data_IF_650137435763
#
_entry.id   IF_650137435763
#
_cell.length_a   1.000
_cell.length_b   1.000
_cell.length_c   1.000
_cell.angle_alpha   90.00
_cell.angle_beta   90.00
_cell.angle_gamma   90.00
#
_symmetry.space_group_name_H-M   'P 1'
#
loop_
_entity.id
_entity.type
_entity.pdbx_description
1 polymer ?
#
# COMPACT_ATOMS: atom_id res chain seq x y z
N UNK A 1 -25.13 8.17 1.21
CA UNK A 1 -23.98 7.43 0.73
C UNK A 1 -22.91 7.05 1.66
N UNK A 2 -23.12 6.13 1.84
CA UNK A 2 -21.45 5.67 2.69
C UNK A 2 -20.26 4.96 2.12
N UNK A 3 -19.68 5.88 2.40
CA UNK A 3 -17.66 5.42 1.08
C UNK A 3 -16.59 5.46 2.75
N UNK A 4 -15.82 4.83 1.79
CA UNK A 4 -14.68 4.75 2.23
C UNK A 4 -13.13 5.62 1.43
N UNK A 5 -12.30 5.54 1.61
CA UNK A 5 -11.27 5.93 0.75
C UNK A 5 -10.12 4.81 1.03
N UNK A 6 -9.54 4.21 0.24
CA UNK A 6 -7.95 3.47 0.14
C UNK A 6 -6.92 4.11 -0.70
N UNK A 7 -5.95 4.32 0.01
CA UNK A 7 -4.91 4.37 -0.52
C UNK A 7 -3.76 3.56 -1.36
N UNK A 8 -3.38 4.24 -2.41
CA UNK A 8 -2.56 2.87 -3.05
C UNK A 8 -1.29 2.88 -2.25
N UNK A 9 -0.67 1.80 -2.80
CA UNK A 9 0.85 1.92 -2.65
C UNK A 9 1.70 1.35 -3.43
N UNK A 10 3.17 1.00 -3.12
CA UNK A 10 4.12 0.99 -4.52
C UNK A 10 3.26 -0.24 -5.39
N UNK A 11 3.84 0.42 -6.92
CA UNK A 11 3.19 -0.34 -8.29
C UNK A 11 2.55 1.00 -8.75
N UNK A 12 2.13 1.73 -8.24
CA UNK A 12 0.92 3.09 -9.00
C UNK A 12 1.62 4.18 -9.44
N UNK A 13 2.83 4.48 -8.95
CA UNK A 13 3.79 5.86 -9.38
C UNK A 13 4.05 5.30 -10.67
N UNK A 14 4.01 7.04 -11.41
CA UNK A 14 4.30 7.55 -12.58
C UNK A 14 4.88 8.62 -12.10
N UNK A 15 5.69 8.83 -13.60
CA UNK A 15 6.07 10.37 -13.75
C UNK A 15 5.06 11.61 -14.36
N UNK A 16 5.25 12.44 -13.50
CA UNK A 16 4.23 13.26 -13.74
C UNK A 16 2.64 13.09 -13.21
N UNK A 17 2.54 12.10 -12.16
CA UNK A 17 1.55 11.58 -11.25
C UNK A 17 1.00 12.70 -10.96
N UNK A 18 1.24 13.98 -10.60
CA UNK A 18 0.54 15.11 -9.72
C UNK A 18 0.19 16.19 -11.18
N UNK A 19 1.01 16.04 -11.78
CA UNK A 19 0.71 17.13 -12.65
C UNK A 19 -0.45 17.93 -13.07
N UNK A 20 -1.97 17.11 -13.05
CA UNK A 20 -3.14 17.72 -13.26
C UNK A 20 -3.28 18.64 -12.31
N UNK A 21 -3.15 18.54 -10.93
CA UNK A 21 -3.55 19.26 -9.84
C UNK A 21 -2.07 19.88 -9.30
N UNK A 22 -1.35 20.14 -9.87
CA UNK A 22 0.28 20.45 -9.30
C UNK A 22 -0.35 22.04 -9.24
N UNK A 23 -0.88 22.70 -9.41
CA UNK A 23 -1.27 24.30 -9.69
C UNK A 23 -2.41 24.48 -8.34
N UNK A 24 -2.23 23.32 -8.10
CA UNK A 24 -3.36 23.92 -6.29
C UNK A 24 -2.55 23.80 -5.17
N UNK A 25 -2.74 24.95 -4.57
CA UNK A 25 -2.16 25.71 -3.02
C UNK A 25 -1.85 24.48 -2.08
N UNK A 26 -2.67 23.63 -1.92
CA UNK A 26 -2.77 22.44 -1.18
C UNK A 26 -1.79 21.13 -1.43
N UNK A 27 -1.97 21.33 -2.64
CA UNK A 27 -0.86 20.22 -2.95
C UNK A 27 0.65 20.73 -3.54
N UNK A 28 0.82 21.82 -3.97
CA UNK A 28 2.32 22.37 -3.93
C UNK A 28 2.71 22.63 -2.26
N UNK A 29 1.85 22.87 -1.23
CA UNK A 29 2.31 23.17 0.24
C UNK A 29 2.83 21.82 0.06
N UNK A 30 2.06 20.41 0.31
CA UNK A 30 2.39 19.04 0.05
C UNK A 30 3.62 18.98 -0.41
N UNK A 31 3.92 18.98 -1.72
CA UNK A 31 5.02 19.01 -2.09
C UNK A 31 6.40 19.46 -1.16
N UNK A 32 6.17 20.81 -1.15
CA UNK A 32 7.50 21.28 -0.43
C UNK A 32 7.42 20.95 0.99
N UNK A 33 6.52 20.43 1.27
CA UNK A 33 6.69 19.88 3.02
C UNK A 33 7.23 18.64 2.75
N UNK A 34 6.95 17.81 2.13
CA UNK A 34 7.40 16.42 1.71
C UNK A 34 9.34 17.00 1.33
N UNK A 35 9.25 17.53 0.66
CA UNK A 35 10.77 18.03 -0.08
C UNK A 35 11.55 18.83 1.22
N UNK A 36 10.89 19.63 2.46
CA UNK A 36 11.82 20.24 3.20
C UNK A 36 11.94 18.65 4.47
N UNK A 37 11.09 17.50 4.90
CA UNK A 37 10.79 16.62 5.59
C UNK A 37 12.18 15.62 5.15
N UNK A 38 12.58 15.34 3.70
CA UNK A 38 13.80 14.63 3.32
C UNK A 38 15.01 15.74 3.28
N UNK A 39 14.78 17.15 3.04
CA UNK A 39 16.15 17.46 2.40
C UNK A 39 16.65 17.21 0.77
N UNK A 40 15.22 16.72 0.13
CA UNK A 40 15.55 16.45 -1.88
C UNK A 40 14.40 17.05 -2.37
N UNK A 41 14.62 17.14 -3.70
CA UNK A 41 13.60 17.80 -4.33
C UNK A 41 12.36 16.62 -4.78
N UNK A 42 11.80 16.24 -3.62
CA UNK A 42 10.21 15.39 -4.00
C UNK A 42 9.73 16.03 -5.10
N UNK A 43 9.00 17.14 -5.78
CA UNK A 43 8.42 17.64 -6.35
C UNK A 43 9.03 17.45 -7.66
N UNK A 44 10.26 17.80 -8.06
CA UNK A 44 11.17 17.71 -9.21
C UNK A 44 11.04 15.89 -9.13
N UNK A 45 11.17 15.06 -8.58
CA UNK A 45 11.60 13.69 -8.90
C UNK A 45 9.81 13.30 -8.95
N UNK A 46 8.62 13.63 -8.78
CA UNK A 46 7.87 13.00 -9.53
C UNK A 46 7.11 13.57 -10.44
N UNK A 47 7.46 15.37 -10.88
CA UNK A 47 6.81 15.75 -11.90
C UNK A 47 8.04 15.36 -13.48
N UNK A 48 9.42 14.92 -12.99
CA UNK A 48 10.47 14.95 -13.89
C UNK A 48 10.75 13.51 -14.21
N UNK A 49 10.80 12.51 -12.65
CA UNK A 49 11.40 11.75 -12.69
C UNK A 49 12.88 11.40 -12.36
N UNK A 50 13.86 10.31 -13.34
CA UNK A 50 13.16 9.87 -14.20
C UNK A 50 12.67 8.64 -13.64
N UNK A 51 12.02 7.69 -14.61
CA UNK A 51 11.20 6.89 -13.38
C UNK A 51 11.81 5.69 -13.18
N UNK A 52 13.23 5.42 -13.50
CA UNK A 52 14.31 3.97 -12.87
C UNK A 52 13.99 4.38 -11.22
N UNK A 53 13.88 6.04 -10.87
CA UNK A 53 14.11 6.94 -9.80
C UNK A 53 13.37 6.75 -8.96
N UNK A 54 12.03 6.83 -9.72
CA UNK A 54 10.83 6.91 -8.41
C UNK A 54 10.23 5.86 -8.37
N UNK A 55 10.47 4.72 -9.60
CA UNK A 55 10.47 3.08 -8.98
C UNK A 55 11.44 2.12 -7.87
N UNK A 56 12.88 2.96 -7.31
CA UNK A 56 13.45 2.55 -6.47
C UNK A 56 12.75 2.64 -5.37
N UNK A 57 12.46 1.66 -4.67
CA UNK A 57 11.52 1.64 -3.21
C UNK A 57 12.01 2.64 -1.87
N UNK A 58 13.18 2.92 -2.13
CA UNK A 58 13.72 4.17 -0.98
C UNK A 58 13.01 5.48 -1.64
N UNK A 59 12.60 5.49 -3.26
CA UNK A 59 12.15 6.71 -3.24
C UNK A 59 10.56 6.90 -3.62
N UNK A 60 10.04 5.47 -3.74
CA UNK A 60 8.60 5.08 -4.30
C UNK A 60 7.78 5.31 -2.75
N UNK A 61 8.12 4.88 -1.67
CA UNK A 61 7.44 4.89 -0.52
C UNK A 61 7.10 6.13 -0.11
N UNK A 62 8.12 7.28 0.25
CA UNK A 62 7.95 8.28 0.20
C UNK A 62 7.07 9.50 -0.79
N UNK A 63 7.56 8.93 -2.46
CA UNK A 63 6.69 10.10 -3.25
C UNK A 63 4.84 9.05 -3.26
N UNK A 64 4.96 8.07 -2.99
CA UNK A 64 3.32 7.46 -2.77
C UNK A 64 2.35 8.32 -1.98
N UNK A 65 3.70 8.02 -0.26
CA UNK A 65 2.57 8.45 0.56
C UNK A 65 2.00 10.28 -0.06
N UNK A 66 3.32 11.02 -0.39
CA UNK A 66 3.05 12.49 -0.85
C UNK A 66 2.04 12.51 -1.98
N UNK A 67 1.81 11.52 -2.77
CA UNK A 67 0.83 12.04 -3.46
C UNK A 67 -0.46 11.79 -2.93
N UNK A 68 -0.66 10.18 -2.34
CA UNK A 68 -2.02 10.31 -1.85
C UNK A 68 -2.25 11.49 -0.66
N UNK A 69 -1.36 12.17 0.33
CA UNK A 69 -2.03 13.08 0.89
C UNK A 69 -2.11 14.45 0.08
N UNK A 70 -1.45 14.65 -0.57
CA UNK A 70 -2.06 15.90 -1.60
C UNK A 70 -3.27 15.51 -2.35
N UNK A 71 -3.53 14.38 -2.98
CA UNK A 71 -5.07 13.93 -3.51
C UNK A 71 -6.08 14.14 -2.11
N UNK A 72 -5.54 13.70 -1.26
CA UNK A 72 -6.89 13.58 0.00
C UNK A 72 -7.07 15.35 0.68
N UNK A 73 -5.89 15.87 0.68
CA UNK A 73 -5.73 17.60 0.95
C UNK A 73 -6.73 18.28 0.05
N UNK A 74 -6.53 18.05 -1.41
CA UNK A 74 -6.83 18.78 -2.46
C UNK A 74 -8.70 18.08 -2.28
N UNK A 75 -8.89 17.10 -2.28
CA UNK A 75 -10.01 16.66 -2.12
C UNK A 75 -11.21 17.23 -0.77
N UNK A 76 -10.13 17.50 0.22
CA UNK A 76 -10.86 18.80 1.93
C UNK A 76 -10.86 20.76 0.89
N UNK A 77 -10.30 20.42 0.01
CA UNK A 77 -10.02 21.45 -0.17
C UNK A 77 -11.01 22.01 -1.20
N UNK A 78 -11.50 21.12 -1.95
CA UNK A 78 -12.32 21.36 -2.76
C UNK A 78 -14.02 20.98 -1.94
N UNK A 79 -13.84 20.54 -0.77
CA UNK A 79 -15.49 20.34 0.20
C UNK A 79 -15.39 19.20 -0.10
N UNK A 80 -14.66 18.27 -0.23
CA UNK A 80 -15.14 16.86 -0.49
C UNK A 80 -15.27 16.43 1.05
N UNK A 81 -16.61 15.44 1.42
CA UNK A 81 -16.92 14.89 3.15
C UNK A 81 -15.55 13.82 3.22
N UNK A 82 -15.91 13.84 4.52
CA UNK A 82 -14.82 12.93 5.16
C UNK A 82 -15.58 11.61 4.85
N UNK A 83 -14.72 10.21 4.63
CA UNK A 83 -15.08 9.13 4.51
C UNK A 83 -15.54 8.54 5.60
N UNK A 84 -16.17 7.75 6.15
CA UNK A 84 -16.88 6.21 7.37
C UNK A 84 -15.60 5.56 7.60
N UNK A 85 -15.37 5.66 6.40
CA UNK A 85 -13.60 4.53 7.25
C UNK A 85 -12.55 4.44 5.83
N UNK A 86 -11.10 4.37 6.33
CA UNK A 86 -10.19 4.10 5.32
C UNK A 86 -9.12 3.25 5.57
N UNK A 87 -8.53 2.60 4.71
CA UNK A 87 -7.60 1.60 4.44
C UNK A 87 -6.99 1.92 3.60
N UNK A 88 -5.46 1.74 3.71
CA UNK A 88 -4.28 1.76 3.04
C UNK A 88 -3.64 0.32 2.54
N UNK A 89 -3.37 -0.43 1.21
CA UNK A 89 -2.34 -1.25 0.90
C UNK A 89 -1.11 -0.82 0.83
N UNK A 90 -0.54 -1.53 2.12
CA UNK A 90 0.88 -1.91 2.14
C UNK A 90 1.24 -0.54 2.51
N UNK A 91 2.31 0.63 1.99
CA UNK A 91 2.44 1.78 2.53
C UNK A 91 1.05 2.64 2.46
N UNK A 92 0.39 2.50 1.61
CA UNK A 92 -1.10 3.63 1.46
C UNK A 92 -1.38 3.46 2.80
N UNK A 93 -1.22 2.55 3.81
CA UNK A 93 -2.15 2.07 5.50
C UNK A 93 -1.23 3.54 6.13
N UNK A 94 -0.27 3.76 6.27
CA UNK A 94 0.52 5.24 6.25
C UNK A 94 0.14 6.66 5.81
N UNK A 95 -0.40 6.63 4.50
CA UNK A 95 -1.03 7.62 3.62
C UNK A 95 -2.78 7.79 4.39
N UNK A 96 -3.20 6.37 4.52
CA UNK A 96 -4.35 6.82 5.56
C UNK A 96 -4.20 6.85 6.95
N UNK A 97 -3.28 6.95 7.86
CA UNK A 97 -3.03 7.05 9.07
C UNK A 97 -2.51 8.47 8.99
N UNK A 98 -2.19 9.08 7.68
CA UNK A 98 -1.83 10.44 7.87
C UNK A 98 -3.17 11.16 7.90
N UNK A 99 -4.02 10.82 6.76
CA UNK A 99 -5.18 11.30 6.19
C UNK A 99 -6.61 11.38 7.98
N UNK A 100 -6.19 10.40 8.31
CA UNK A 100 -6.91 10.31 9.50
C UNK A 100 -6.40 11.06 10.63
N UNK A 101 -5.14 11.59 11.17
CA UNK A 101 -4.71 12.56 11.81
C UNK A 101 -3.54 11.95 12.68
N UNK A 102 -3.30 10.58 12.39
CA UNK A 102 -2.77 9.77 13.68
C UNK A 102 -1.00 10.33 13.73
N UNK A 103 -0.73 10.72 12.48
CA UNK A 103 1.16 10.31 12.53
C UNK A 103 0.82 12.04 11.67
N UNK A 104 1.53 13.15 11.94
CA UNK A 104 1.94 14.00 11.02
C UNK A 104 2.58 14.06 9.95
N UNK A 105 2.18 14.41 8.99
CA UNK A 105 3.01 13.90 7.24
C UNK A 105 4.30 14.41 7.61
N UNK A 106 5.16 15.57 8.15
CA UNK A 106 5.94 16.03 8.53
C UNK A 106 7.24 14.44 8.78
N UNK A 107 6.56 13.78 9.91
CA UNK A 107 6.92 12.89 10.53
C UNK A 107 6.87 11.45 9.52
N UNK A 108 5.62 11.24 8.89
CA UNK A 108 5.29 9.85 7.98
C UNK A 108 6.43 10.17 6.85
N UNK A 109 6.98 10.96 6.10
CA UNK A 109 7.58 11.30 5.09
C UNK A 109 9.14 10.77 5.39
N UNK A 110 9.68 10.76 6.35
CA UNK A 110 10.78 10.33 6.54
C UNK A 110 10.89 9.04 7.19
N UNK A 111 9.67 8.78 8.11
CA UNK A 111 9.34 7.14 8.53
C UNK A 111 9.36 6.42 6.92
N UNK A 112 8.50 6.71 5.87
CA UNK A 112 8.49 5.54 5.22
C UNK A 112 9.67 5.34 3.91
N UNK A 113 10.53 6.78 4.00
CA UNK A 113 11.94 6.09 3.74
C UNK A 113 12.78 5.45 4.67
N UNK A 114 12.59 5.52 5.70
CA UNK A 114 13.10 4.77 6.42
C UNK A 114 12.27 2.93 6.52
N UNK A 115 11.17 3.14 6.59
CA UNK A 115 10.40 1.83 6.36
C UNK A 115 10.90 1.06 4.92
N UNK A 116 11.67 1.61 4.17
CA UNK A 116 11.55 1.57 2.47
C UNK A 116 13.10 0.71 2.73
N UNK A 117 13.99 1.75 3.31
CA UNK A 117 15.43 1.22 3.82
C UNK A 117 15.54 0.06 4.58
N UNK A 118 14.77 0.19 5.43
CA UNK A 118 14.86 -1.03 6.39
C UNK A 118 14.40 -2.01 5.65
N UNK A 119 13.43 -2.50 4.60
CA UNK A 119 13.07 -3.54 4.21
C UNK A 119 13.50 -3.67 2.85
N UNK A 120 14.03 -2.98 2.14
CA UNK A 120 15.74 -3.21 1.26
C UNK A 120 16.68 -3.43 1.65
N UNK A 121 16.73 -3.53 2.77
CA UNK A 121 18.23 -4.10 3.59
C UNK A 121 18.15 -5.41 4.11
N UNK A 122 16.74 -5.90 4.23
CA UNK A 122 16.67 -7.09 5.11
C UNK A 122 17.04 -8.10 4.48
N UNK A 123 17.37 -8.51 3.17
CA UNK A 123 18.00 -9.42 2.54
C UNK A 123 18.74 -9.00 1.74
N UNK A 124 20.16 -9.86 1.53
CA UNK A 124 21.03 -9.28 0.70
C UNK A 124 20.11 -8.86 -0.81
N UNK A 125 20.78 -8.07 -1.71
CA UNK A 125 20.34 -7.38 -3.15
C UNK A 125 20.43 -9.20 -4.04
N UNK A 126 19.49 -8.87 -4.29
CA UNK A 126 18.81 -10.36 -5.50
C UNK A 126 19.09 -11.82 -5.18
N UNK A 127 18.65 -11.34 -3.18
CA UNK A 127 18.13 -13.08 -3.30
C UNK A 127 16.87 -13.62 -2.21
N UNK A 128 15.98 -11.84 -2.79
CA UNK A 128 14.73 -12.24 -2.58
C UNK A 128 14.40 -11.92 -3.56
N UNK A 129 12.83 -12.22 -3.66
CA UNK A 129 11.71 -11.97 -4.99
C UNK A 129 10.23 -11.98 -4.94
N UNK A 130 9.56 -11.66 -5.23
CA UNK A 130 8.15 -11.96 -5.56
C UNK A 130 7.58 -12.17 -6.74
N UNK A 131 6.16 -12.54 -6.32
CA UNK A 131 5.68 -13.15 -8.05
C UNK A 131 4.01 -13.01 -8.13
N UNK A 132 3.40 -12.11 -8.80
CA UNK A 132 2.27 -12.14 -8.82
C UNK A 132 1.43 -13.81 -8.94
N UNK A 133 0.59 -14.24 -8.35
CA UNK A 133 -0.01 -15.15 -8.89
C UNK A 133 -1.70 -15.00 -9.45
N UNK A 134 -2.41 -15.74 -10.34
CA UNK A 134 -3.43 -15.51 -10.79
C UNK A 134 -4.09 -17.25 -11.79
N UNK A 135 -6.00 -16.93 -10.60
CA UNK A 135 -6.73 -18.22 -11.22
C UNK A 135 -6.50 -18.92 -10.16
N UNK A 136 -5.96 -19.01 -9.14
CA UNK A 136 -5.91 -20.37 -8.04
C UNK A 136 -6.48 -19.57 -6.93
N UNK A 137 -7.17 -20.31 -6.05
CA UNK A 137 -7.36 -20.10 -4.63
C UNK A 137 -6.48 -19.91 -3.93
N UNK A 138 -6.68 -19.03 -2.43
CA UNK A 138 -5.29 -18.48 -1.95
C UNK A 138 -5.30 -20.21 -0.88
N UNK A 139 -5.88 -20.85 -0.23
CA UNK A 139 -5.59 -21.93 0.33
C UNK A 139 -4.77 -22.68 -0.48
N UNK A 140 -4.86 -23.31 -1.85
CA UNK A 140 -4.03 -23.38 -2.53
C UNK A 140 -2.83 -23.06 -2.92
N UNK A 141 -2.97 -21.70 -2.61
CA UNK A 141 -1.37 -20.82 -2.78
C UNK A 141 -0.78 -21.18 -2.25
N UNK A 142 -1.25 -21.01 -0.78
CA UNK A 142 -0.85 -21.43 1.16
C UNK A 142 0.18 -22.21 0.84
N UNK A 143 -0.82 -23.80 0.16
CA UNK A 143 -0.19 -24.90 0.35
C UNK A 143 0.91 -25.20 -0.57
N UNK A 144 0.55 -24.83 -1.45
CA UNK A 144 1.86 -25.09 -2.59
C UNK A 144 3.03 -24.16 -2.48
N UNK A 145 3.05 -22.37 -1.70
CA UNK A 145 3.65 -22.36 -1.06
C UNK A 145 4.86 -23.29 0.03
N UNK A 146 4.28 -23.49 0.96
CA UNK A 146 4.84 -24.17 1.90
C UNK A 146 5.73 -25.56 1.19
N UNK A 147 5.09 -26.04 0.02
CA UNK A 147 5.46 -27.31 -0.43
C UNK A 147 6.97 -26.87 -1.68
N UNK A 148 6.73 -25.51 -2.07
CA UNK A 148 8.15 -25.12 -2.68
C UNK A 148 8.94 -24.71 -1.74
N UNK A 149 8.60 -24.20 0.03
CA UNK A 149 9.68 -23.85 0.80
C UNK A 149 10.47 -25.36 1.27
N UNK A 150 9.52 -26.10 1.26
CA UNK A 150 10.07 -27.64 1.56
C UNK A 150 11.25 -27.97 0.94
N UNK A 151 10.65 -28.07 -0.54
CA UNK A 151 11.50 -28.36 -1.87
C UNK A 151 12.75 -27.42 -1.83
N UNK A 152 12.64 -26.77 -1.87
CA UNK A 152 13.77 -25.61 -2.25
C UNK A 152 14.67 -25.59 -1.14
N UNK A 153 14.41 -25.63 0.53
CA UNK A 153 15.10 -25.29 1.29
C UNK A 153 15.30 -23.96 1.82
N UNK A 154 14.10 -22.82 1.18
CA UNK A 154 14.32 -21.34 1.24
C UNK A 154 12.55 -21.23 1.15
N UNK A 155 12.49 -19.83 2.04
CA UNK A 155 10.86 -19.37 2.55
C UNK A 155 11.01 -18.82 0.91
N UNK A 156 9.44 -18.97 0.97
CA UNK A 156 8.43 -18.52 -0.41
C UNK A 156 7.14 -18.63 0.43
N UNK A 157 6.07 -17.63 0.56
CA UNK A 157 5.04 -17.67 1.62
C UNK A 157 4.18 -16.71 0.45
N UNK A 158 2.85 -16.26 0.53
CA UNK A 158 1.87 -15.88 0.38
C UNK A 158 1.50 -14.19 1.69
N UNK A 159 1.78 -12.95 0.63
CA UNK A 159 1.99 -12.08 1.07
C UNK A 159 1.17 -11.47 0.46
N UNK A 160 0.14 -10.77 0.14
CA UNK A 160 -0.58 -9.82 -0.95
C UNK A 160 -2.24 -10.84 -0.93
N UNK A 161 -3.17 -10.89 -0.11
CA UNK A 161 -4.28 -11.24 -0.47
C UNK A 161 -5.18 -10.65 -1.28
N UNK A 162 -5.17 -9.99 -2.46
CA UNK A 162 -5.06 -8.54 -3.59
C UNK A 162 -6.65 -8.97 -3.51
N UNK A 163 -7.29 -10.21 -4.15
CA UNK A 163 -8.24 -9.98 -4.76
C UNK A 163 -8.90 -11.44 -4.76
N UNK A 164 -10.04 -12.12 -5.01
CA UNK A 164 -10.10 -13.61 -5.40
C UNK A 164 -9.41 -14.30 -6.89
N UNK A 165 -8.67 -14.91 -6.34
CA UNK A 165 -7.56 -15.54 -7.92
C UNK A 165 -6.64 -15.02 -7.58
N UNK A 166 -6.02 -13.94 -6.89
CA UNK A 166 -5.32 -12.85 -7.05
C UNK A 166 -4.13 -12.72 -6.14
N UNK A 167 -3.19 -13.65 -5.94
CA UNK A 167 -2.35 -13.03 -4.69
C UNK A 167 -1.04 -13.12 -5.25
N UNK A 168 0.01 -12.46 -4.47
CA UNK A 168 1.51 -12.14 -4.76
C UNK A 168 2.23 -12.98 -3.92
N UNK A 169 2.85 -13.97 -3.86
CA UNK A 169 3.81 -14.60 -2.94
C UNK A 169 5.34 -13.80 -3.22
N UNK A 170 6.12 -13.83 -2.09
CA UNK A 170 7.41 -13.33 -1.74
C UNK A 170 8.39 -14.44 -0.92
N UNK A 171 9.60 -14.73 -1.38
CA UNK A 171 10.45 -15.16 -0.40
C UNK A 171 11.58 -14.92 -0.86
N UNK A 172 12.74 -16.01 -0.73
CA UNK A 172 13.79 -16.55 -1.06
C UNK A 172 13.91 -16.96 -2.92
N UNK A 173 14.84 -16.05 -3.38
CA UNK A 173 14.58 -16.09 -4.89
C UNK A 173 14.06 -17.47 -5.86
N UNK A 174 15.00 -18.26 -4.91
CA UNK A 174 14.56 -19.87 -5.91
C UNK A 174 13.49 -20.37 -5.10
N UNK A 175 13.37 -20.31 -3.94
CA UNK A 175 11.89 -20.56 -3.41
C UNK A 175 10.90 -20.04 -3.82
N UNK A 176 10.88 -18.90 -4.60
CA UNK A 176 9.73 -18.23 -5.67
C UNK A 176 9.59 -19.15 -6.60
N UNK A 177 11.23 -19.05 -7.41
CA UNK A 177 11.00 -20.07 -8.73
C UNK A 177 10.61 -21.41 -9.15
N UNK A 178 10.85 -21.91 -7.89
CA UNK A 178 10.27 -23.56 -7.36
C UNK A 178 8.84 -22.81 -7.15
N UNK A 179 8.25 -22.14 -6.28
CA UNK A 179 7.11 -22.04 -6.37
C UNK A 179 5.93 -21.83 -7.53
N UNK A 180 6.59 -20.38 -8.20
CA UNK A 180 5.94 -20.49 -9.39
C UNK A 180 5.71 -21.70 -10.64
N UNK A 181 6.67 -22.39 -10.61
CA UNK A 181 6.67 -23.65 -11.24
C UNK A 181 5.50 -24.76 -10.79
N UNK A 182 5.63 -24.56 -9.22
CA UNK A 182 4.57 -25.85 -8.62
C UNK A 182 3.12 -25.07 -8.80
N UNK A 183 3.50 -23.99 -8.67
CA UNK A 183 1.74 -23.21 -9.08
C UNK A 183 0.79 -23.61 -10.55
N UNK A 184 1.94 -22.82 -11.50
CA UNK A 184 1.77 -23.76 -12.60
C UNK A 184 1.42 -25.10 -12.87
N UNK A 185 1.71 -25.94 -12.14
CA UNK A 185 1.28 -27.62 -12.34
C UNK A 185 0.23 -27.63 -11.57
N UNK A 186 -0.08 -26.71 -10.61
CA UNK A 186 -1.43 -26.77 -9.98
C UNK A 186 -2.86 -26.04 -10.51
N UNK A 187 -2.60 -25.11 -11.99
CA UNK A 187 -3.26 -25.12 -12.75
C UNK A 187 -3.25 -22.87 -12.36
N UNK A 188 -2.55 -22.31 -11.97
CA UNK A 188 -2.52 -21.22 -11.96
C UNK A 188 -2.51 -20.57 -13.57
N UNK A 189 -3.10 -19.50 -13.75
CA UNK A 189 -3.34 -19.12 -15.25
C UNK A 189 -2.12 -18.32 -15.31
N UNK A 190 -1.42 -17.78 -14.30
CA UNK A 190 -0.52 -16.87 -14.31
C UNK A 190 0.19 -17.43 -13.25
N UNK A 191 1.66 -17.24 -13.28
CA UNK A 191 3.03 -16.71 -12.53
C UNK A 191 3.93 -16.04 -12.79
N UNK A 192 3.75 -14.12 -12.81
CA UNK A 192 4.32 -13.18 -13.11
C UNK A 192 5.07 -12.93 -12.21
N UNK A 193 6.97 -13.12 -12.29
CA UNK A 193 7.75 -12.42 -11.13
C UNK A 193 7.69 -10.73 -11.54
N UNK A 194 7.77 -10.42 -10.15
CA UNK A 194 7.56 -8.78 -10.25
C UNK A 194 8.83 -8.44 -10.06
N UNK A 195 9.47 -6.96 -10.63
CA UNK A 195 10.31 -6.43 -10.91
C UNK A 195 10.66 -6.22 -9.59
N UNK A 196 10.57 -6.35 -8.40
CA UNK A 196 11.09 -5.92 -7.00
C UNK A 196 12.05 -6.96 -6.43
N UNK A 197 13.24 -6.41 -5.81
CA UNK A 197 14.53 -6.89 -5.26
C UNK A 197 14.53 -7.65 -3.94
N UNK A 198 13.35 -6.96 -2.99
CA UNK A 198 13.18 -7.82 -1.73
C UNK A 198 11.68 -8.11 -1.48
N UNK A 199 12.01 -9.67 -1.04
CA UNK A 199 10.59 -10.45 -0.20
C UNK A 199 9.37 -9.71 0.54
N UNK A 200 9.45 -8.63 0.07
CA UNK A 200 8.13 -7.29 0.77
C UNK A 200 6.78 -8.26 1.29
N UNK A 201 6.63 -7.84 3.23
CA UNK A 201 5.68 -8.91 3.62
C UNK A 201 6.31 -10.19 3.86
N UNK A 202 7.34 -11.03 3.79
CA UNK A 202 7.04 -12.57 3.86
C UNK A 202 8.07 -12.43 5.19
N UNK A 203 8.29 -13.03 5.76
CA UNK A 203 9.25 -13.57 7.33
C UNK A 203 10.29 -13.25 7.19
N UNK A 204 11.08 -13.22 5.91
CA UNK A 204 12.27 -12.66 5.66
C UNK A 204 12.44 -11.28 6.06
N UNK A 205 11.38 -10.24 6.11
CA UNK A 205 11.17 -8.96 6.56
C UNK A 205 11.25 -8.46 7.78
N UNK A 206 11.27 -9.89 8.72
CA UNK A 206 11.43 -9.64 10.38
C UNK A 206 12.76 -8.80 10.72
N UNK A 207 14.06 -8.86 10.18
CA UNK A 207 14.74 -7.45 10.52
C UNK A 207 14.45 -6.11 10.36
N UNK A 208 13.42 -6.29 9.41
CA UNK A 208 12.86 -4.73 8.75
C UNK A 208 12.26 -4.28 10.02
N UNK A 209 11.25 -5.28 10.78
CA UNK A 209 9.96 -5.14 11.65
C UNK A 209 10.90 -4.91 12.95
N UNK A 210 11.98 -5.46 13.20
CA UNK A 210 12.66 -4.57 14.63
C UNK A 210 13.70 -3.64 14.11
N UNK A 211 13.52 -3.18 13.70
CA UNK A 211 13.86 -1.59 12.59
C UNK A 211 13.39 -0.82 13.01
N UNK A 212 12.02 -1.35 12.48
CA UNK A 212 10.55 0.14 12.46
C UNK A 212 9.98 0.07 13.89
N UNK A 213 10.39 -0.94 14.68
CA UNK A 213 10.19 -0.92 15.94
C UNK A 213 10.71 0.27 16.59
N UNK A 214 12.01 0.11 16.98
CA UNK A 214 12.67 1.24 17.08
C UNK A 214 12.26 3.05 16.72
N UNK A 215 12.23 2.62 15.30
CA UNK A 215 12.00 4.16 14.80
C UNK A 215 10.34 4.53 15.23
N UNK A 216 9.70 3.86 15.09
CA UNK A 216 8.18 4.17 15.74
C UNK A 216 7.84 4.36 17.08
N UNK A 217 8.86 4.10 17.99
CA UNK A 217 8.93 4.59 19.43
C UNK A 217 8.87 5.81 19.62
N UNK A 218 9.60 6.27 18.38
CA UNK A 218 10.57 7.95 18.94
C UNK A 218 9.36 8.82 18.36
N UNK A 219 8.18 8.07 17.51
CA UNK A 219 6.97 8.98 16.89
C UNK A 219 6.14 8.88 17.67
N UNK A 220 5.54 10.55 17.58
CA UNK A 220 4.33 10.81 18.28
C UNK A 220 2.97 10.14 17.39
N UNK A 221 1.84 9.45 17.76
CA UNK A 221 0.97 8.79 16.96
C UNK A 221 -0.27 9.50 18.03
N UNK A 222 -1.46 9.90 17.46
CA UNK A 222 -2.64 10.43 18.01
C UNK A 222 -3.69 9.32 17.90
N UNK A 223 -4.90 9.15 18.53
CA UNK A 223 -5.96 8.60 18.32
C UNK A 223 -6.45 9.33 16.71
N UNK A 224 -7.01 8.12 16.43
CA UNK A 224 -7.50 7.98 14.68
C UNK A 224 -8.84 9.21 14.74
N UNK A 225 -8.75 10.51 13.77
CA UNK A 225 -9.80 11.16 13.81
C UNK A 225 -11.10 10.41 12.11
N UNK A 226 -11.05 9.28 12.02
CA UNK A 226 -11.45 8.77 10.95
C UNK A 226 -11.04 7.08 11.24
N UNK A 227 -11.84 6.29 11.28
CA UNK A 227 -11.61 4.67 11.28
C UNK A 227 -10.73 4.51 10.42
N UNK A 228 -9.40 3.54 10.37
CA UNK A 228 -8.33 2.96 9.98
C UNK A 228 -8.17 1.59 9.99
N UNK A 229 -8.49 0.74 8.81
CA UNK A 229 -8.66 -0.52 9.21
C UNK A 229 -7.24 -1.05 8.53
N UNK A 230 -6.52 -1.81 9.10
CA UNK A 230 -5.06 -2.33 9.58
C UNK A 230 -4.76 -3.23 8.33
N UNK A 231 -3.77 -3.65 7.89
CA UNK A 231 -3.56 -4.93 7.10
C UNK A 231 -3.35 -5.86 7.45
N UNK A 232 -2.87 -6.22 8.44
CA UNK A 232 -2.23 -7.24 9.01
C UNK A 232 -3.99 -7.96 9.90
N UNK A 233 -4.04 -7.25 10.47
CA UNK A 233 -5.37 -7.70 11.87
C UNK A 233 -7.11 -7.54 10.97
N UNK A 234 -6.93 -6.44 9.79
CA UNK A 234 -8.38 -6.32 9.19
C UNK A 234 -9.58 -5.75 10.24
N UNK A 235 -8.89 -4.79 11.36
CA UNK A 235 -9.12 -4.35 12.57
C UNK A 235 -8.89 -2.58 12.32
N UNK A 236 -10.10 -2.31 13.00
CA UNK A 236 -10.26 -0.81 13.18
C UNK A 236 -9.46 -0.67 15.19
N UNK A 237 -8.15 -0.01 14.93
CA UNK A 237 -7.56 0.46 16.60
C UNK A 237 -7.20 1.95 16.69
N UNK A 238 -7.89 1.93 17.94
CA UNK A 238 -8.02 3.52 18.23
C UNK A 238 -6.59 3.72 19.34
N UNK A 239 -6.09 2.77 19.91
CA UNK A 239 -4.95 3.12 20.55
C UNK A 239 -3.68 3.28 19.60
N UNK A 240 -2.85 4.56 19.93
CA UNK A 240 -1.79 4.76 19.33
C UNK A 240 -0.77 3.56 19.41
N UNK A 241 -0.59 2.96 20.72
CA UNK A 241 0.72 2.12 20.23
C UNK A 241 0.26 0.70 19.82
N UNK A 242 -0.97 0.16 19.83
CA UNK A 242 -1.82 -0.62 18.82
C UNK A 242 -1.39 -0.71 17.12
N UNK A 243 -1.66 0.52 17.18
CA UNK A 243 -1.36 1.11 15.89
C UNK A 243 0.24 1.00 15.44
N UNK A 244 0.84 1.47 16.59
CA UNK A 244 2.04 0.86 16.06
C UNK A 244 2.49 -0.20 15.91
N UNK A 245 1.98 -0.93 16.87
CA UNK A 245 2.40 -2.47 16.86
C UNK A 245 1.92 -3.13 15.56
N UNK A 246 0.95 -2.66 14.94
CA UNK A 246 0.39 -3.10 13.90
C UNK A 246 1.18 -2.86 12.46
N UNK A 247 1.89 -1.25 12.57
CA UNK A 247 2.94 -1.52 11.38
C UNK A 247 3.90 -1.88 11.89
N UNK A 248 4.56 -2.39 13.06
CA UNK A 248 5.80 -3.08 13.00
C UNK A 248 5.41 -4.47 12.45
N UNK A 249 4.41 -5.35 12.79
CA UNK A 249 3.97 -6.78 12.14
C UNK A 249 3.65 -6.37 10.27
N UNK A 250 3.21 -4.89 10.21
CA UNK A 250 2.84 -5.40 8.61
C UNK A 250 3.84 -5.17 7.96
N UNK A 251 5.29 -5.23 8.28
CA UNK A 251 6.72 -5.30 6.96
C UNK A 251 6.87 -6.66 7.72
N UNK A 252 6.70 -7.62 7.89
CA UNK A 252 6.53 -9.31 7.81
C UNK A 252 5.72 -9.91 7.88
N UNK A 253 4.40 -9.60 7.41
CA UNK A 253 3.35 -10.52 7.58
C UNK A 253 2.68 -9.75 6.45
N UNK A 254 1.19 -10.41 6.04
CA UNK A 254 0.57 -10.33 4.47
C UNK A 254 -0.32 -9.61 4.74
N UNK A 255 -0.34 -8.65 3.83
CA UNK A 255 -1.74 -7.28 3.40
C UNK A 255 -3.20 -8.47 2.98
N UNK A 256 -3.91 -8.10 3.97
CA UNK A 256 -4.96 -8.58 3.73
C UNK A 256 -6.30 -8.15 3.28
N UNK A 257 -5.78 -7.78 1.91
CA UNK A 257 -6.54 -6.81 0.93
C UNK A 257 -8.07 -7.01 1.13
N UNK A 258 -8.27 -8.70 0.27
CA UNK A 258 -9.89 -9.00 -0.03
C UNK A 258 -10.41 -8.70 1.38
N UNK A 259 -9.91 -9.40 1.96
CA UNK A 259 -10.60 -9.18 3.61
C UNK A 259 -10.84 -7.38 4.01
N UNK A 260 -10.05 -6.76 4.40
CA UNK A 260 -10.18 -5.46 4.44
C UNK A 260 -11.31 -4.73 3.48
N UNK A 261 -11.62 -5.02 2.11
CA UNK A 261 -12.65 -4.83 1.08
C UNK A 261 -13.72 -5.20 1.69
N UNK A 262 -13.94 -6.41 2.03
CA UNK A 262 -15.41 -7.39 2.63
C UNK A 262 -15.54 -6.89 4.27
N UNK A 263 -14.76 -6.15 4.96
CA UNK A 263 -14.74 -5.71 6.26
C UNK A 263 -15.60 -4.50 6.21
N UNK A 264 -15.47 -3.50 4.95
CA UNK A 264 -15.90 -2.33 4.73
C UNK A 264 -17.28 -2.75 4.23
N UNK A 265 -17.86 -3.77 3.23
CA UNK A 265 -18.63 -3.62 2.80
C UNK A 265 -19.96 -4.06 3.76
N UNK A 266 -19.13 -5.13 4.92
CA UNK A 266 -20.07 -5.50 6.42
C UNK A 266 -20.15 -3.87 7.17
N UNK A 267 -19.66 -2.94 7.01
CA UNK A 267 -19.93 -1.91 7.89
C UNK A 267 -20.97 -0.75 7.18
N UNK A 268 -21.64 -1.78 5.55
CA UNK A 268 -22.56 -1.01 4.96
C UNK A 268 -21.67 0.23 3.77
N UNK A 269 -20.71 0.15 3.59
CA UNK A 269 -19.94 1.03 2.39
C UNK A 269 -20.43 0.37 1.43
N UNK A 270 -20.59 1.77 0.26
CA UNK A 270 -21.30 1.15 -0.79
C UNK A 270 -20.23 1.64 -1.72
N UNK A 271 -19.43 2.44 -1.58
CA UNK A 271 -18.28 3.02 -2.35
C UNK A 271 -17.08 2.87 -1.63
N UNK A 272 -16.14 2.71 -2.61
CA UNK A 272 -14.41 2.90 -1.90
C UNK A 272 -13.84 3.58 -3.17
N UNK A 273 -13.23 4.81 -2.48
CA UNK A 273 -12.63 5.71 -3.28
C UNK A 273 -11.27 5.91 -3.64
N UNK A 274 -10.44 5.16 -4.13
CA UNK A 274 -9.07 5.17 -4.28
C UNK A 274 -8.74 6.85 -4.60
N UNK A 275 -7.75 7.28 -3.32
CA UNK A 275 -7.29 8.09 -3.47
C UNK A 275 -5.60 8.30 -3.62
N UNK A 276 -5.12 8.78 -4.66
CA UNK A 276 -4.08 8.95 -5.02
C UNK A 276 -3.90 8.57 -6.46
N UNK A 277 -2.42 8.33 -7.01
CA UNK A 277 -1.63 7.38 -8.37
C UNK A 277 -2.98 6.32 -8.62
N UNK A 278 -2.94 6.44 -10.19
CA UNK A 278 -3.42 4.78 -10.50
C UNK A 278 -4.72 4.57 -10.52
N UNK A 279 -4.97 3.43 -10.51
CA UNK A 279 -6.71 2.54 -10.47
C UNK A 279 -7.03 1.32 -10.26
N UNK A 280 -5.69 0.68 -9.18
CA UNK A 280 -5.68 -0.55 -9.05
C UNK A 280 -6.36 -1.35 -8.07
N UNK A 281 -6.59 -0.23 -6.82
CA UNK A 281 -7.46 -0.37 -6.01
C UNK A 281 -9.07 -0.56 -5.60
N UNK A 282 -9.49 0.68 -6.95
CA UNK A 282 -10.88 0.47 -7.81
C UNK A 282 -11.20 -0.90 -8.30
N UNK A 283 -10.18 -0.98 -9.30
CA UNK A 283 -9.90 -2.23 -10.09
C UNK A 283 -10.18 -3.18 -9.05
N UNK A 284 -9.83 -3.62 -8.32
CA UNK A 284 -9.41 -4.79 -6.92
C UNK A 284 -11.06 -4.70 -6.24
N UNK A 285 -11.86 -3.68 -6.10
CA UNK A 285 -12.74 -3.45 -5.37
C UNK A 285 -14.20 -4.14 -5.20
N UNK A 286 -14.18 -4.00 -7.39
CA UNK A 286 -15.63 -4.92 -7.99
C UNK A 286 -15.34 -6.38 -8.09
N UNK A 287 -14.19 -6.82 -8.23
CA UNK A 287 -13.55 -8.32 -8.38
C UNK A 287 -13.92 -8.62 -6.88
N UNK A 288 -13.59 -8.12 -5.80
CA UNK A 288 -13.75 -8.50 -4.14
C UNK A 288 -15.22 -8.68 -3.90
N UNK A 289 -15.97 -7.72 -3.97
CA UNK A 289 -17.62 -7.46 -3.74
C UNK A 289 -18.09 -6.36 -4.62
N UNK A 290 -18.96 -7.01 -5.19
CA UNK A 290 -19.92 -6.82 -6.41
C UNK A 290 -21.06 -5.85 -6.25
N UNK A 291 -21.33 -5.80 -4.81
CA UNK A 291 -21.92 -4.95 -4.19
C UNK A 291 -21.54 -3.25 -3.96
N UNK A 292 -20.08 -3.12 -3.90
CA UNK A 292 -19.43 -2.12 -3.52
C UNK A 292 -18.40 -1.79 -4.70
N UNK A 293 -18.65 -0.49 -5.42
CA UNK A 293 -18.51 0.13 -6.42
C UNK A 293 -16.85 1.00 -6.15
N UNK A 294 -16.02 0.45 -6.68
CA UNK A 294 -14.70 0.85 -6.61
C UNK A 294 -13.94 2.57 -7.79
N UNK A 295 -14.17 3.73 -7.43
CA UNK A 295 -13.70 4.46 -7.83
C UNK A 295 -12.54 5.36 -7.85
N UNK A 296 -11.64 6.08 -8.81
CA UNK A 296 -10.38 6.38 -8.68
C UNK A 296 -10.26 7.78 -8.19
N UNK A 297 -9.37 8.54 -7.59
CA UNK A 297 -9.68 9.84 -7.73
C UNK A 297 -7.97 10.09 -7.93
N UNK A 298 -7.68 10.32 -9.41
CA UNK A 298 -6.01 10.49 -9.52
C UNK A 298 -5.64 11.40 -10.45
N UNK A 299 -6.90 12.06 -10.57
CA UNK A 299 -6.77 13.64 -11.68
C UNK A 299 -7.31 14.41 -11.17
N UNK A 300 -7.44 15.48 -11.59
CA UNK A 300 -8.35 16.83 -11.73
C UNK A 300 -9.38 16.38 -11.91
N UNK A 301 -9.98 16.10 -13.35
CA UNK A 301 -11.42 15.20 -13.58
C UNK A 301 -11.59 14.04 -12.86
N UNK A 302 -11.49 13.68 -12.29
CA UNK A 302 -11.66 12.24 -11.54
C UNK A 302 -12.47 12.92 -10.03
N UNK A 303 -11.25 13.89 -9.64
CA UNK A 303 -11.45 14.44 -8.56
C UNK A 303 -12.87 15.41 -8.67
N UNK A 304 -13.21 16.21 -9.55
CA UNK A 304 -14.08 16.71 -9.84
C UNK A 304 -15.85 16.07 -10.40
N UNK A 305 -15.39 14.73 -10.82
CA UNK A 305 -16.68 13.97 -10.82
C UNK A 305 -16.84 13.28 -9.72
N UNK A 306 -16.15 12.37 -9.16
CA UNK A 306 -16.86 11.73 -7.33
C UNK A 306 -17.11 13.10 -6.63
N UNK A 307 -16.51 14.46 -6.59
CA UNK A 307 -16.91 15.60 -5.59
C UNK A 307 -18.93 15.60 -6.24
N UNK A 308 -19.09 15.87 -7.35
CA UNK A 308 -20.09 15.72 -7.32
C UNK A 308 -21.24 14.77 -6.99
N UNK A 309 -20.52 13.59 -7.47
CA UNK A 309 -21.74 12.54 -6.58
C UNK A 309 -21.48 11.57 -4.91
N UNK A 310 -20.68 12.60 -4.56
CA UNK A 310 -20.76 12.27 -2.92
C UNK A 310 -20.57 13.58 -2.31
N UNK A 311 -21.52 14.51 -2.80
CA UNK A 311 -21.41 15.69 -1.78
C UNK A 311 -22.51 15.55 -0.44
#
# INVERSE_FOLDING_TARGET
MTFAFVFPGQGSQSVGMLNSISERPEVRATLQEASEALGEDVAKLIAEGPAEALSLTTNTQPVMLTAGVAFYRAWLAAGGAAPQVMAGHSLGEYSALVAAGVISFKDAVPLVRFRAQAMQSAVPVGTGGMAAILGLDDATVIKVCAEASAASGGVVEAVNFNAPGQVVIAGASDAVTKACELLKAAGAKRALPLPVSAPFHSSLLQPASEKLKGYLAEIEFKVPTISVINNVDVQILNDPSAIKDALVRQAAKPVRWQETIQAMAVQGVTQVVECGPGKVLAGLTKRINDQVTGVPVFDEASLNEVLATLK
#
